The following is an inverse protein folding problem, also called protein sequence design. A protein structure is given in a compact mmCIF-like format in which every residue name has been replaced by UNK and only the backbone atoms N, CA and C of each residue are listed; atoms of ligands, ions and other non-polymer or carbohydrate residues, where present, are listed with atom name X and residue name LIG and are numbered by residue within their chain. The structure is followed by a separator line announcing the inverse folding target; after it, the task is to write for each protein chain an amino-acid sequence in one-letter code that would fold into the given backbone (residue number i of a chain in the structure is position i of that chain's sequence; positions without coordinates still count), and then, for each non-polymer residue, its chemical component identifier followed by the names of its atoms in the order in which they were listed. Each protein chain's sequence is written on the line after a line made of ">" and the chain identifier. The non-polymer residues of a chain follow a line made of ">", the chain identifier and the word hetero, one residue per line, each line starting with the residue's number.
data_IF_888046840204
#
_entry.id   IF_888046840204
#
_cell.length_a   1.000
_cell.length_b   1.000
_cell.length_c   1.000
_cell.angle_alpha   90.00
_cell.angle_beta   90.00
_cell.angle_gamma   90.00
#
_symmetry.space_group_name_H-M   'P 1'
#
loop_
_entity.id
_entity.type
_entity.pdbx_description
1 polymer ?
#
# COMPACT_ATOMS: atom_id res chain seq x y z
N UNK A 1 -3.33 -24.76 -16.94
CA UNK A 1 -4.38 -24.54 -15.51
C UNK A 1 -3.44 -23.82 -14.39
N UNK A 2 -3.12 -25.02 -13.59
CA UNK A 2 -2.30 -24.74 -12.44
C UNK A 2 -1.32 -24.07 -12.33
N UNK A 3 -0.39 -23.95 -13.12
CA UNK A 3 0.71 -22.55 -13.43
C UNK A 3 0.09 -21.60 -13.41
N UNK A 4 -1.11 -21.27 -14.35
CA UNK A 4 -1.82 -19.71 -14.22
C UNK A 4 -2.26 -18.86 -13.09
N UNK A 5 -2.64 -20.28 -12.57
CA UNK A 5 -3.09 -20.14 -10.95
C UNK A 5 -2.18 -19.92 -10.19
N UNK A 6 -1.21 -20.86 -9.80
CA UNK A 6 -0.48 -20.12 -8.96
C UNK A 6 0.20 -19.06 -8.76
N UNK A 7 0.51 -18.65 -10.43
CA UNK A 7 1.00 -17.47 -10.49
C UNK A 7 0.36 -15.97 -10.08
N UNK A 8 -1.13 -16.63 -10.42
CA UNK A 8 -2.14 -15.44 -9.91
C UNK A 8 -2.24 -15.19 -8.66
N UNK A 9 -1.57 -16.49 -7.74
CA UNK A 9 -2.23 -16.20 -6.59
C UNK A 9 -0.87 -15.99 -5.84
N UNK A 10 0.01 -15.38 -6.35
CA UNK A 10 1.67 -14.43 -5.94
C UNK A 10 1.14 -13.24 -4.78
N UNK A 11 0.47 -12.39 -5.63
CA UNK A 11 -0.21 -10.97 -5.56
C UNK A 11 -1.16 -10.88 -4.50
N UNK A 12 -2.17 -11.79 -4.22
CA UNK A 12 -2.98 -11.65 -2.92
C UNK A 12 -2.50 -12.41 -1.72
N UNK A 13 -1.12 -12.92 -1.55
CA UNK A 13 -0.38 -13.57 -0.58
C UNK A 13 0.76 -12.67 -0.21
N UNK A 14 1.24 -11.99 -0.89
CA UNK A 14 2.09 -10.88 -0.44
C UNK A 14 0.72 -9.27 -0.26
N UNK A 15 0.04 -9.39 -0.78
CA UNK A 15 -0.95 -8.45 -1.02
C UNK A 15 -1.39 -8.38 0.68
N UNK A 16 -1.82 -9.91 1.66
CA UNK A 16 -1.71 -9.54 2.73
C UNK A 16 -1.12 -9.33 3.83
N UNK A 17 0.19 -9.65 3.46
CA UNK A 17 1.49 -9.30 4.06
C UNK A 17 1.82 -7.97 3.89
N UNK A 18 1.53 -7.32 3.14
CA UNK A 18 1.23 -5.92 3.14
C UNK A 18 0.03 -5.17 3.74
N UNK A 19 -0.96 -5.66 3.46
CA UNK A 19 -2.20 -4.71 4.45
C UNK A 19 -1.64 -5.02 6.12
N UNK A 20 -1.36 -5.78 6.55
CA UNK A 20 -0.64 -6.54 7.65
C UNK A 20 -0.07 -5.20 8.18
N UNK A 21 0.90 -4.98 7.33
CA UNK A 21 2.19 -3.82 8.05
C UNK A 21 1.52 -2.96 7.46
N UNK A 22 0.70 -2.15 6.72
CA UNK A 22 -0.36 -1.15 7.00
C UNK A 22 -0.65 -0.64 8.01
N UNK A 23 -1.86 -2.24 8.47
CA UNK A 23 -2.42 -1.98 9.60
C UNK A 23 -1.23 -1.51 10.46
N UNK A 24 -0.33 -2.44 10.78
CA UNK A 24 0.53 -1.79 11.68
C UNK A 24 1.06 0.06 11.93
N UNK A 25 1.22 0.03 10.66
CA UNK A 25 1.37 1.82 10.86
C UNK A 25 0.23 2.87 10.99
N UNK A 26 -0.99 2.25 10.42
CA UNK A 26 -1.97 3.20 10.95
C UNK A 26 -2.04 3.05 12.26
N UNK A 27 -1.93 2.15 13.29
CA UNK A 27 -1.94 2.03 14.35
C UNK A 27 -1.02 3.10 15.39
N UNK A 28 -0.12 3.55 14.31
CA UNK A 28 1.33 4.62 15.38
C UNK A 28 0.62 5.69 15.82
N UNK A 29 -0.36 6.38 15.37
CA UNK A 29 -1.36 7.77 15.78
C UNK A 29 -1.95 6.75 17.67
N UNK A 30 -2.06 5.94 17.96
CA UNK A 30 -2.31 6.02 19.43
C UNK A 30 -1.14 5.17 19.88
N UNK A 31 -0.12 4.36 19.05
CA UNK A 31 1.08 4.08 19.95
C UNK A 31 2.14 5.65 20.24
N UNK A 32 1.81 6.11 19.38
CA UNK A 32 2.93 7.31 19.54
C UNK A 32 2.71 7.95 20.58
N UNK A 33 1.33 7.98 21.06
CA UNK A 33 0.92 8.87 22.14
C UNK A 33 1.21 8.75 23.63
N UNK A 34 1.48 7.03 23.63
CA UNK A 34 1.92 6.57 24.74
C UNK A 34 3.42 6.26 25.53
N UNK A 35 3.94 6.65 24.43
CA UNK A 35 5.65 6.76 24.41
C UNK A 35 5.95 8.14 25.28
N UNK A 36 6.86 8.06 25.58
CA UNK A 36 7.68 9.35 26.07
C UNK A 36 9.36 9.22 25.60
N UNK A 37 9.85 10.37 26.20
CA UNK A 37 11.38 10.20 25.80
C UNK A 37 12.34 9.90 24.48
N UNK A 38 13.35 8.90 24.63
CA UNK A 38 13.90 8.55 23.94
C UNK A 38 13.20 7.37 22.80
N UNK A 39 12.34 6.65 23.86
CA UNK A 39 11.85 5.72 23.47
C UNK A 39 11.13 5.83 22.38
N UNK A 40 10.14 6.85 22.36
CA UNK A 40 9.62 7.67 21.56
C UNK A 40 9.96 8.03 20.24
N UNK A 41 11.59 9.03 19.95
CA UNK A 41 12.19 9.19 19.27
C UNK A 41 12.83 7.91 18.61
N UNK A 42 12.91 6.75 19.35
CA UNK A 42 13.29 5.88 18.23
C UNK A 42 12.00 4.82 17.19
N UNK A 43 10.99 4.99 18.04
CA UNK A 43 9.60 4.64 17.51
C UNK A 43 9.07 5.60 16.20
N UNK A 44 9.48 6.54 16.27
CA UNK A 44 9.12 7.45 15.74
C UNK A 44 10.15 7.21 14.45
N UNK A 45 11.42 7.25 14.17
CA UNK A 45 12.34 7.07 13.54
C UNK A 45 11.80 5.85 12.43
N UNK A 46 11.53 4.64 13.46
CA UNK A 46 11.41 3.67 12.84
C UNK A 46 9.86 3.77 11.81
N UNK A 47 8.68 4.32 12.38
CA UNK A 47 7.35 4.72 11.84
C UNK A 47 8.05 5.24 10.06
N UNK A 48 8.85 6.14 10.20
CA UNK A 48 8.86 7.54 9.37
C UNK A 48 9.66 6.41 8.22
N UNK A 49 10.88 5.56 8.75
CA UNK A 49 11.46 4.58 7.71
C UNK A 49 10.80 3.34 7.29
N UNK A 50 9.74 2.97 7.87
CA UNK A 50 9.07 1.70 7.62
C UNK A 50 7.83 2.31 6.74
N UNK A 51 7.25 4.03 6.58
CA UNK A 51 6.76 4.80 5.80
C UNK A 51 7.35 4.54 4.66
N UNK A 52 8.13 4.92 4.49
CA UNK A 52 8.92 4.68 3.14
C UNK A 52 9.21 3.28 2.39
N UNK A 53 9.60 2.16 3.18
CA UNK A 53 9.61 1.17 2.80
C UNK A 53 7.93 0.30 2.24
N UNK A 54 6.75 0.90 2.88
CA UNK A 54 6.05 0.85 2.52
C UNK A 54 5.85 1.52 1.15
N UNK A 55 5.52 2.34 0.71
CA UNK A 55 5.52 3.06 -1.01
C UNK A 55 6.25 2.63 -1.67
N UNK A 56 7.86 1.92 -1.36
CA UNK A 56 8.59 0.69 -2.16
C UNK A 56 7.78 -0.54 -2.10
N UNK A 57 7.15 -1.48 -1.26
CA UNK A 57 6.74 -2.50 -1.35
C UNK A 57 5.40 -2.32 -2.29
N UNK A 58 4.71 -1.68 -2.09
CA UNK A 58 3.15 -1.12 -2.75
C UNK A 58 3.03 -0.70 -4.22
N UNK A 59 4.63 -0.19 -4.79
CA UNK A 59 5.15 -0.23 -5.98
C UNK A 59 5.42 -1.85 -6.52
N UNK A 60 6.04 -2.14 -5.68
CA UNK A 60 6.86 -3.20 -6.01
C UNK A 60 5.50 -4.51 -5.94
N UNK A 61 4.75 -4.11 -5.60
CA UNK A 61 3.10 -5.11 -5.46
C UNK A 61 2.18 -5.29 -6.20
N UNK A 62 2.43 -3.71 -7.16
CA UNK A 62 1.46 -3.70 -7.80
C UNK A 62 2.29 -4.35 -9.45
N UNK A 63 3.68 -4.21 -9.37
CA UNK A 63 4.37 -4.62 -10.41
C UNK A 63 4.23 -6.24 -10.53
N UNK A 64 4.49 -6.87 -9.36
CA UNK A 64 4.03 -8.15 -9.53
C UNK A 64 2.80 -8.23 -9.79
N UNK A 65 2.04 -7.32 -9.49
CA UNK A 65 0.39 -8.10 -10.46
C UNK A 65 0.53 -7.84 -11.89
N UNK A 66 1.09 -6.69 -12.32
CA UNK A 66 1.31 -6.17 -13.86
C UNK A 66 2.16 -7.92 -14.32
N UNK A 67 3.04 -7.52 -13.72
CA UNK A 67 3.64 -9.35 -14.34
C UNK A 67 3.02 -10.81 -14.47
N UNK A 68 2.60 -10.67 -13.78
CA UNK A 68 1.62 -11.78 -13.25
C UNK A 68 0.10 -11.86 -14.32
N UNK A 69 -0.12 -10.75 -14.59
CA UNK A 69 -0.90 -10.64 -15.65
C UNK A 69 -0.99 -10.80 -17.17
N UNK A 70 0.72 -9.81 -17.25
CA UNK A 70 1.77 -10.60 -18.38
C UNK A 70 1.46 -11.87 -18.98
N UNK A 71 2.01 -12.30 -17.82
CA UNK A 71 2.63 -14.25 -17.92
C UNK A 71 1.13 -14.65 -18.28
N UNK A 72 -0.29 -14.35 -17.40
CA UNK A 72 -1.21 -14.69 -17.75
C UNK A 72 -1.89 -14.60 -19.31
N UNK A 73 -1.54 -13.32 -19.60
CA UNK A 73 -1.55 -13.36 -21.18
C UNK A 73 -1.07 -13.91 -22.35
N UNK A 74 -0.02 -13.98 -22.01
CA UNK A 74 0.56 -14.80 -22.64
C UNK A 74 0.08 -16.87 -22.61
N UNK A 75 0.10 -17.04 -21.31
CA UNK A 75 -0.21 -18.64 -21.54
C UNK A 75 -1.77 -18.49 -22.15
N UNK A 76 -2.68 -17.89 -22.42
CA UNK A 76 -4.16 -17.65 -22.77
C UNK A 76 -4.12 -17.24 -23.94
N UNK A 77 -3.57 -16.13 -24.16
CA UNK A 77 -3.50 -15.32 -25.90
C UNK A 77 -2.68 -15.64 -26.40
N UNK A 78 -1.43 -15.70 -26.35
CA UNK A 78 0.06 -15.77 -26.77
C UNK A 78 0.11 -14.50 -26.85
N UNK A 79 -0.25 -13.26 -26.09
CA UNK A 79 0.36 -11.91 -25.77
C UNK A 79 -0.28 -11.18 -24.66
N UNK A 80 1.40 -10.41 -24.36
CA UNK A 80 1.68 -10.17 -23.09
C UNK A 80 0.81 -8.74 -22.76
N UNK A 81 0.39 -8.86 -23.89
CA UNK A 81 -0.69 -6.83 -23.53
C UNK A 81 -2.19 -7.44 -23.31
N UNK A 82 -2.89 -8.65 -23.55
CA UNK A 82 -3.80 -8.65 -23.64
C UNK A 82 -4.81 -8.83 -22.70
N UNK A 83 -4.32 -8.83 -21.38
CA UNK A 83 -4.70 -8.92 -19.58
C UNK A 83 -4.17 -8.04 -18.83
N UNK A 84 -3.35 -7.04 -19.57
CA UNK A 84 -2.86 -5.94 -18.48
C UNK A 84 -3.34 -4.49 -18.54
N UNK A 85 -4.99 -4.33 -19.56
CA UNK A 85 -5.37 -3.41 -19.00
C UNK A 85 -6.41 -3.78 -17.42
N UNK A 86 -6.68 -2.91 -16.88
CA UNK A 86 -8.08 -2.92 -15.76
C UNK A 86 -9.26 -3.47 -16.29
N UNK A 87 -9.67 -4.69 -16.28
CA UNK A 87 -10.86 -5.12 -16.31
C UNK A 87 -12.18 -4.94 -15.61
N UNK A 88 -11.69 -4.54 -13.78
CA UNK A 88 -12.41 -4.80 -12.53
C UNK A 88 -12.25 -3.33 -11.92
N UNK A 89 -12.78 -3.12 -10.66
CA UNK A 89 -13.40 -2.14 -10.10
C UNK A 89 -11.36 -2.28 -8.97
N UNK A 90 -11.40 -3.62 -8.50
CA UNK A 90 -10.14 -3.96 -7.84
C UNK A 90 -8.72 -3.36 -8.99
N UNK A 91 -8.74 -3.54 -9.84
CA UNK A 91 -7.81 -3.45 -10.79
C UNK A 91 -7.51 -1.59 -11.02
N UNK A 92 -8.39 -1.01 -10.81
CA UNK A 92 -8.10 0.60 -11.15
C UNK A 92 -8.27 1.59 -9.83
N UNK A 93 -8.48 0.56 -8.47
CA UNK A 93 -8.30 0.94 -7.18
C UNK A 93 -7.27 0.77 -6.83
N UNK A 94 -6.21 -0.25 -7.31
CA UNK A 94 -4.62 -0.45 -6.78
C UNK A 94 -3.71 0.82 -7.19
N UNK A 95 -3.76 1.42 -8.37
CA UNK A 95 -2.78 2.79 -8.80
C UNK A 95 -3.48 3.82 -7.84
N UNK A 96 -4.86 4.11 -7.62
CA UNK A 96 -5.41 4.98 -6.80
C UNK A 96 -4.89 4.58 -5.96
N UNK A 97 -5.06 3.40 -4.67
CA UNK A 97 -4.14 3.82 -3.10
C UNK A 97 -2.66 3.92 -3.78
N UNK A 98 -2.19 4.04 -4.62
CA UNK A 98 -0.46 4.00 -4.92
C UNK A 98 -0.21 5.28 -4.82
N UNK A 99 -1.27 6.11 -5.57
CA UNK A 99 -1.23 7.67 -5.61
C UNK A 99 -1.68 8.13 -4.12
N UNK A 100 -2.80 7.66 -3.02
CA UNK A 100 -3.03 7.90 -2.01
C UNK A 100 -1.48 7.71 -0.79
N UNK A 101 -1.29 6.60 -0.78
CA UNK A 101 0.04 5.67 -0.54
C UNK A 101 1.08 7.12 -0.46
N UNK A 102 1.27 7.35 -1.33
CA UNK A 102 2.34 8.50 -1.54
C UNK A 102 1.96 9.34 -1.62
N UNK A 103 1.23 10.28 -1.14
CA UNK A 103 0.57 11.23 -0.38
C UNK A 103 0.57 11.13 1.12
N UNK A 104 0.17 9.98 1.64
CA UNK A 104 0.73 9.46 3.17
C UNK A 104 1.99 10.08 3.10
N UNK A 105 3.26 9.40 2.93
CA UNK A 105 4.27 9.53 2.91
C UNK A 105 4.63 10.69 2.56
N UNK A 106 4.36 11.77 1.45
CA UNK A 106 4.87 12.73 1.35
C UNK A 106 4.49 13.63 2.41
N UNK A 107 3.19 13.04 2.91
CA UNK A 107 2.97 14.40 4.39
C UNK A 107 3.49 14.08 5.22
N UNK A 108 4.13 12.79 5.35
CA UNK A 108 4.63 12.31 6.95
C UNK A 108 5.88 12.72 6.48
N UNK A 109 6.95 12.81 5.56
CA UNK A 109 7.73 13.37 5.40
C UNK A 109 8.00 15.23 5.69
N UNK A 110 6.98 15.46 5.37
CA UNK A 110 6.83 17.24 5.42
C UNK A 110 6.58 17.12 7.07
N UNK A 111 5.74 16.74 7.33
CA UNK A 111 5.81 17.25 9.21
C UNK A 111 7.60 16.62 9.57
N UNK A 112 7.75 15.70 9.28
CA UNK A 112 9.27 15.58 9.81
C UNK A 112 10.48 16.48 9.60
N UNK A 113 10.54 17.15 8.44
CA UNK A 113 10.82 18.10 8.11
C UNK A 113 10.61 19.52 8.37
N UNK A 114 9.13 19.79 8.72
CA UNK A 114 9.02 21.29 9.58
C UNK A 114 9.32 21.24 11.08
N UNK A 115 9.12 20.02 11.25
CA UNK A 115 9.92 19.63 13.00
C UNK A 115 11.26 20.14 13.37
N UNK A 116 12.13 19.64 12.37
CA UNK A 116 13.41 19.60 12.24
C UNK A 116 13.52 21.29 12.15
N UNK A 117 12.99 22.12 11.67
CA UNK A 117 13.11 23.62 11.19
C UNK A 117 12.30 24.06 12.19
N UNK A 118 11.77 23.67 13.08
CA UNK A 118 11.04 24.32 14.21
C UNK A 118 9.75 25.08 13.55
N UNK A 119 9.52 25.01 12.87
CA UNK A 119 8.33 25.81 12.24
C UNK A 119 7.02 24.74 12.36
N UNK A 120 5.92 25.82 12.22
CA UNK A 120 4.36 24.80 12.00
C UNK A 120 4.32 23.61 11.69
N UNK A 121 3.87 22.24 12.30
CA UNK A 121 3.58 21.68 11.41
C UNK A 121 2.25 21.01 11.21
N UNK A 122 1.24 21.44 12.59
CA UNK A 122 0.17 21.10 12.62
C UNK A 122 -0.64 21.01 11.48
N UNK A 123 -0.96 21.75 10.28
CA UNK A 123 -1.35 21.25 9.09
C UNK A 123 -1.03 20.18 8.36
N UNK A 124 0.44 19.58 8.08
CA UNK A 124 0.68 19.32 7.40
C UNK A 124 0.44 17.42 7.83
N UNK A 125 0.61 17.68 9.44
CA UNK A 125 0.54 16.39 10.71
C UNK A 125 -1.01 16.06 10.13
N UNK A 126 -1.92 16.68 10.00
CA UNK A 126 -3.03 16.75 9.83
C UNK A 126 -3.53 16.20 8.43
N UNK A 127 -3.30 16.72 7.30
CA UNK A 127 -2.84 16.19 5.98
C UNK A 127 -2.31 14.79 6.17
N UNK A 128 -1.53 14.25 6.69
CA UNK A 128 -1.12 12.43 6.79
C UNK A 128 -1.79 11.90 7.49
N UNK A 129 -2.37 12.50 8.40
CA UNK A 129 -3.15 11.79 9.52
C UNK A 129 -4.64 11.61 8.71
N UNK A 130 -5.48 12.46 7.38
CA UNK A 130 -6.44 12.28 6.98
C UNK A 130 -6.52 11.36 5.45
N UNK A 131 -4.95 11.62 5.06
CA UNK A 131 -4.65 10.66 4.08
C UNK A 131 -4.77 9.13 4.58
N UNK A 132 -4.13 8.86 5.69
CA UNK A 132 -3.83 7.63 6.40
C UNK A 132 -5.17 7.02 6.42
N UNK A 133 -6.36 8.07 7.19
CA UNK A 133 -7.59 7.25 7.18
C UNK A 133 -8.42 6.84 5.98
N UNK A 134 -8.55 7.80 5.06
CA UNK A 134 -8.77 7.29 3.77
C UNK A 134 -7.82 6.41 2.94
N UNK A 135 -6.55 5.99 3.06
CA UNK A 135 -5.99 4.96 2.80
C UNK A 135 -6.04 3.39 3.47
N UNK A 136 -6.72 3.51 4.32
CA UNK A 136 -7.22 2.37 5.17
C UNK A 136 -8.74 2.01 4.86
N UNK A 137 -9.69 3.03 4.34
CA UNK A 137 -10.57 2.53 4.04
C UNK A 137 -10.37 2.59 2.47
N UNK A 138 -9.80 2.80 1.91
CA UNK A 138 -9.82 2.40 0.47
C UNK A 138 -8.70 0.88 0.07
N UNK A 139 -7.91 0.49 1.46
CA UNK A 139 -7.18 -0.78 1.33
C UNK A 139 -7.87 -1.83 1.44
N UNK A 140 -9.34 -1.60 2.33
CA UNK A 140 -9.60 -2.99 3.08
C UNK A 140 -11.06 -2.03 1.89
N UNK A 141 -11.50 -1.87 0.81
CA UNK A 141 -12.45 -1.95 0.16
C UNK A 141 -11.31 -2.72 -1.31
N UNK A 142 -10.28 -2.33 -1.66
CA UNK A 142 -9.56 -3.13 -2.30
C UNK A 142 -8.85 -4.60 -2.28
N UNK A 143 -8.66 -4.63 -1.50
CA UNK A 143 -8.30 -6.28 -0.74
C UNK A 143 -9.40 -6.99 -0.59
N UNK A 144 -11.10 -6.46 0.11
CA UNK A 144 -11.90 -7.56 -0.13
C UNK A 144 -12.61 -7.68 -1.92
N UNK A 145 -12.50 -6.46 -2.81
CA UNK A 145 -12.73 -6.77 -3.90
C UNK A 145 -11.42 -7.89 -4.68
N UNK A 146 -10.34 -7.68 -4.30
CA UNK A 146 -9.29 -8.25 -4.90
C UNK A 146 -9.74 -9.86 -4.10
N UNK A 147 -9.86 -9.94 -3.13
CA UNK A 147 -9.96 -11.68 -2.35
C UNK A 147 -11.59 -12.00 -3.32
N UNK A 148 -12.63 -11.46 -3.74
CA UNK A 148 -13.33 -11.60 -4.60
C UNK A 148 -12.80 -12.00 -5.79
N UNK A 149 -12.38 -11.35 -6.48
CA UNK A 149 -11.95 -11.31 -8.00
C UNK A 149 -10.88 -13.09 -8.10
N UNK A 150 -10.02 -13.20 -6.53
CA UNK A 150 -9.49 -14.51 -6.79
C UNK A 150 -10.26 -15.68 -6.79
N UNK A 151 -11.56 -15.89 -6.04
CA UNK A 151 -12.36 -17.04 -6.87
C UNK A 151 -12.77 -16.97 -8.05
N UNK A 152 -12.62 -15.68 -8.77
CA UNK A 152 -13.23 -16.31 -9.91
C UNK A 152 -11.60 -16.26 -11.15
N UNK A 153 -10.41 -16.79 -10.55
CA UNK A 153 -9.15 -17.04 -10.83
C UNK A 153 -8.83 -18.62 -10.52
N UNK A 154 -9.55 -18.95 -9.91
CA UNK A 154 -9.25 -20.57 -9.16
C UNK A 154 -10.29 -20.80 -9.53
#
# INVERSE_FOLDING_TARGET
>A
MVTRTVIMLIHPVLATIFVLWLVRQYGWRKKGMTLRGDERKQALARHQRHGEWLLWAGISLALVAFVARAISGIIVNDDWTSDLLPQSLHGFTGPVGLVLLWLVVRHGRKTAELIEQNESFTVERTKHGRASDLMMALVMIHSFLGLIYTFQVI
#
